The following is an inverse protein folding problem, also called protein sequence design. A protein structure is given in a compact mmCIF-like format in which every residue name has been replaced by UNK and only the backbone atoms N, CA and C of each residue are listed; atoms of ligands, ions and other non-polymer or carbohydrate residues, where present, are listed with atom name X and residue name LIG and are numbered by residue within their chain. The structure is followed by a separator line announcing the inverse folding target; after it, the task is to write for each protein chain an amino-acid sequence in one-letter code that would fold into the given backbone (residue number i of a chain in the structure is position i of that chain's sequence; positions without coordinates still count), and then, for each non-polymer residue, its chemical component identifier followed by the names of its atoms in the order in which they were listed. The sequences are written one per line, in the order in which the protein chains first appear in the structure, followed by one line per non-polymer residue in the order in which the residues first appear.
data_IF_143501207213
#
_entry.id   IF_143501207213
#
_cell.length_a   1.000
_cell.length_b   1.000
_cell.length_c   1.000
_cell.angle_alpha   90.00
_cell.angle_beta   90.00
_cell.angle_gamma   90.00
#
_symmetry.space_group_name_H-M   'P 1'
#
loop_
_entity.id
_entity.type
_entity.pdbx_description
1 polymer ?
#
# COMPACT_ATOMS: atom_id res chain seq x y z
N UNK A 1 -58.77 -57.26 9.81
CA UNK A 1 -58.84 -56.34 8.69
C UNK A 1 -58.13 -55.29 8.85
N UNK A 2 -56.95 -55.09 8.51
CA UNK A 2 -55.73 -54.84 8.75
C UNK A 2 -55.16 -53.79 8.31
N UNK A 3 -55.33 -52.91 8.23
CA UNK A 3 -54.60 -51.55 7.24
C UNK A 3 -53.56 -50.67 7.78
N UNK A 4 -52.60 -50.56 7.35
CA UNK A 4 -51.02 -50.34 7.40
C UNK A 4 -50.99 -48.91 6.39
N UNK A 5 -50.95 -47.42 7.51
CA UNK A 5 -50.68 -46.49 7.01
C UNK A 5 -49.10 -46.49 7.18
N UNK A 6 -48.46 -46.66 6.03
CA UNK A 6 -46.72 -46.36 6.21
C UNK A 6 -46.59 -44.89 5.73
N UNK A 7 -46.40 -44.38 6.71
CA UNK A 7 -45.63 -42.63 6.77
C UNK A 7 -44.33 -42.40 5.67
N UNK A 8 -44.58 -42.17 4.67
CA UNK A 8 -43.39 -41.55 4.15
C UNK A 8 -42.56 -40.63 5.03
N UNK A 9 -41.93 -40.66 5.58
CA UNK A 9 -40.75 -39.80 6.22
C UNK A 9 -39.97 -39.33 4.97
N UNK A 10 -40.40 -38.26 4.26
CA UNK A 10 -39.42 -37.45 3.12
C UNK A 10 -38.23 -36.84 4.30
N UNK A 11 -37.28 -37.17 4.01
CA UNK A 11 -36.19 -36.59 4.64
C UNK A 11 -35.86 -36.04 3.67
N UNK A 12 -36.21 -34.74 3.98
CA UNK A 12 -35.83 -33.43 3.46
C UNK A 12 -34.52 -33.51 3.60
N UNK A 13 -33.02 -34.06 3.62
CA UNK A 13 -31.73 -33.15 3.61
C UNK A 13 -31.48 -32.57 2.76
N UNK A 14 -31.47 -31.45 3.80
CA UNK A 14 -31.07 -30.03 3.17
C UNK A 14 -29.59 -30.17 3.28
N UNK A 15 -29.01 -30.25 1.49
CA UNK A 15 -27.74 -30.15 1.63
C UNK A 15 -27.01 -29.23 1.67
N UNK A 16 -26.68 -28.80 3.19
CA UNK A 16 -25.83 -27.92 3.58
C UNK A 16 -24.61 -27.82 3.02
N UNK A 17 -24.88 -26.70 2.19
CA UNK A 17 -23.46 -27.01 1.54
C UNK A 17 -22.53 -26.52 2.03
N UNK A 18 -21.32 -26.83 2.33
CA UNK A 18 -20.12 -26.71 3.08
C UNK A 18 -19.74 -25.78 3.24
N UNK A 19 -20.06 -24.94 4.59
CA UNK A 19 -19.43 -23.60 4.45
C UNK A 19 -17.97 -23.61 3.96
N UNK A 20 -17.89 -22.18 2.48
CA UNK A 20 -17.14 -21.89 2.40
C UNK A 20 -15.54 -21.25 3.76
N UNK A 21 -14.80 -22.92 3.66
CA UNK A 21 -13.61 -22.46 4.67
C UNK A 21 -13.33 -21.17 4.53
N UNK A 22 -13.01 -20.11 5.77
CA UNK A 22 -12.26 -18.76 5.26
C UNK A 22 -11.07 -19.36 4.75
N UNK A 23 -10.55 -18.58 3.77
CA UNK A 23 -9.29 -19.06 2.95
C UNK A 23 -8.10 -19.23 3.92
N UNK A 24 -7.39 -20.25 3.87
CA UNK A 24 -6.18 -20.20 4.82
C UNK A 24 -5.48 -19.01 4.73
N UNK A 25 -4.53 -19.07 6.10
CA UNK A 25 -4.02 -17.86 6.15
C UNK A 25 -2.79 -17.91 5.40
N UNK A 26 -2.10 -16.99 4.71
CA UNK A 26 -0.70 -16.79 3.69
C UNK A 26 0.24 -17.04 5.02
N UNK A 27 0.69 -18.53 4.26
CA UNK A 27 2.14 -18.97 4.85
C UNK A 27 3.49 -17.61 4.88
N UNK A 28 4.32 -17.96 6.13
CA UNK A 28 5.06 -16.70 6.10
C UNK A 28 5.85 -16.48 4.64
N UNK A 29 6.26 -17.53 4.00
CA UNK A 29 6.98 -17.60 2.80
C UNK A 29 6.02 -16.82 1.69
N UNK A 30 4.85 -16.88 1.85
CA UNK A 30 4.21 -16.01 0.82
C UNK A 30 3.95 -14.86 0.33
N UNK A 31 4.20 -14.26 1.83
CA UNK A 31 4.10 -12.72 2.35
C UNK A 31 5.09 -12.02 0.97
N UNK A 32 6.37 -12.48 0.86
CA UNK A 32 7.39 -11.67 -0.41
C UNK A 32 6.56 -11.29 -1.25
N UNK A 33 5.83 -12.76 -1.90
CA UNK A 33 5.73 -12.72 -3.50
C UNK A 33 4.12 -12.27 -3.25
N UNK A 34 3.26 -12.13 -2.36
CA UNK A 34 1.74 -11.24 -2.58
C UNK A 34 2.54 -10.24 -2.11
N UNK A 35 3.65 -9.50 -1.19
CA UNK A 35 3.51 -7.98 -1.66
C UNK A 35 4.41 -7.37 -2.90
N UNK A 36 5.28 -8.38 -3.63
CA UNK A 36 5.70 -8.51 -5.06
C UNK A 36 4.75 -8.07 -6.08
N UNK A 37 3.52 -8.94 -6.16
CA UNK A 37 2.11 -9.00 -6.63
C UNK A 37 1.60 -8.01 -6.94
N UNK A 38 1.20 -6.95 -5.61
CA UNK A 38 0.69 -5.98 -5.32
C UNK A 38 1.57 -5.03 -5.63
N UNK A 39 2.99 -4.70 -5.80
CA UNK A 39 3.57 -3.46 -5.90
C UNK A 39 3.30 -3.94 -7.30
N UNK A 40 3.14 -4.60 -8.45
CA UNK A 40 3.33 -5.12 -9.57
C UNK A 40 1.55 -4.26 -9.93
N UNK A 41 0.80 -4.71 -9.64
CA UNK A 41 -0.09 -4.16 -9.50
C UNK A 41 -0.29 -2.81 -9.70
N UNK A 42 0.00 -2.19 -8.30
CA UNK A 42 0.00 -1.09 -8.90
C UNK A 42 1.14 -0.10 -9.72
N UNK A 43 1.32 -0.76 -10.11
CA UNK A 43 2.53 -0.37 -11.49
C UNK A 43 2.01 -0.33 -12.20
N UNK A 44 0.89 -1.33 -12.85
CA UNK A 44 0.40 -1.41 -13.66
C UNK A 44 -0.46 -0.17 -13.75
N UNK A 45 -1.59 0.10 -12.30
CA UNK A 45 -2.76 0.37 -12.40
C UNK A 45 -1.64 2.17 -12.57
N UNK A 46 -0.85 2.37 -12.43
CA UNK A 46 -0.40 3.98 -12.22
C UNK A 46 0.05 3.76 -13.82
N UNK A 47 0.73 3.05 -14.55
CA UNK A 47 0.99 3.10 -16.05
C UNK A 47 -0.36 3.16 -17.10
N UNK A 48 -1.48 2.43 -16.48
CA UNK A 48 -2.68 2.91 -17.26
C UNK A 48 -3.19 4.11 -17.05
N UNK A 49 -2.90 4.76 -15.77
CA UNK A 49 -3.94 5.99 -15.49
C UNK A 49 -2.56 6.62 -16.39
N UNK A 50 -1.76 7.15 -16.24
CA UNK A 50 -0.94 7.36 -17.49
C UNK A 50 -1.15 7.80 -18.99
N UNK A 51 -1.13 6.39 -19.34
CA UNK A 51 -1.82 6.62 -20.66
C UNK A 51 -3.47 7.21 -20.66
N UNK A 52 -4.12 6.85 -19.83
CA UNK A 52 -5.38 7.54 -19.62
C UNK A 52 -5.86 9.33 -19.74
N UNK A 53 -4.12 9.75 -19.37
CA UNK A 53 -4.43 11.46 -18.96
C UNK A 53 -3.89 11.66 -20.60
N UNK A 54 -3.56 11.15 -21.83
CA UNK A 54 -3.37 11.04 -23.02
C UNK A 54 -4.46 11.27 -23.76
N UNK A 55 -6.27 10.68 -23.11
CA UNK A 55 -7.09 10.99 -23.29
C UNK A 55 -7.79 11.94 -23.16
N UNK A 56 -6.92 12.96 -22.14
CA UNK A 56 -7.33 14.07 -21.23
C UNK A 56 -6.87 15.39 -21.80
N UNK A 57 -6.27 15.28 -23.38
CA UNK A 57 -5.25 16.27 -24.19
C UNK A 57 -4.22 16.46 -23.18
N UNK A 58 -3.41 15.55 -22.60
CA UNK A 58 -2.11 16.07 -22.02
C UNK A 58 -1.45 15.15 -22.47
N UNK A 59 0.10 15.18 -22.53
CA UNK A 59 0.68 14.73 -23.45
C UNK A 59 1.42 13.17 -22.74
N UNK A 60 1.64 12.34 -23.40
CA UNK A 60 1.53 11.05 -22.41
C UNK A 60 3.22 11.11 -21.88
N UNK A 61 2.98 10.87 -20.69
CA UNK A 61 4.92 10.77 -20.14
C UNK A 61 5.27 12.52 -19.54
N UNK A 62 4.46 13.02 -19.58
CA UNK A 62 4.69 14.15 -19.16
C UNK A 62 4.32 14.48 -17.72
N UNK A 63 3.04 14.57 -17.63
CA UNK A 63 2.48 13.96 -16.15
C UNK A 63 3.13 13.69 -15.28
N UNK A 64 3.36 12.26 -15.36
CA UNK A 64 4.56 11.49 -14.86
C UNK A 64 5.49 12.20 -14.51
N UNK A 65 7.10 12.91 -15.40
CA UNK A 65 7.90 13.33 -15.15
C UNK A 65 7.45 14.77 -14.41
N UNK A 66 6.79 15.56 -14.81
CA UNK A 66 6.10 16.50 -13.57
C UNK A 66 5.84 16.35 -12.44
N UNK A 67 4.78 15.13 -12.02
CA UNK A 67 4.82 15.00 -10.51
C UNK A 67 6.16 14.09 -10.01
N UNK A 68 6.90 13.39 -10.62
CA UNK A 68 8.22 13.23 -10.43
C UNK A 68 9.25 14.40 -9.56
N UNK A 69 9.30 15.05 -10.41
CA UNK A 69 10.27 16.28 -9.64
C UNK A 69 9.24 17.47 -8.94
N UNK A 70 8.31 17.03 -8.79
CA UNK A 70 7.41 18.19 -7.96
C UNK A 70 7.71 17.25 -6.48
N UNK A 71 7.99 15.58 -6.54
CA UNK A 71 7.94 14.94 -4.91
C UNK A 71 9.53 15.36 -5.20
N UNK A 72 10.66 15.15 -5.89
CA UNK A 72 12.07 15.47 -5.60
C UNK A 72 11.92 16.79 -4.80
N UNK A 73 11.15 18.30 -5.83
CA UNK A 73 11.17 19.09 -4.80
C UNK A 73 10.85 19.47 -3.64
N UNK A 74 9.87 18.51 -3.48
CA UNK A 74 9.40 18.64 -1.79
C UNK A 74 10.16 18.18 -0.92
N UNK A 75 10.74 17.06 -1.31
CA UNK A 75 11.48 16.38 -0.58
C UNK A 75 12.78 17.18 -0.19
N UNK A 76 13.14 17.99 -1.49
CA UNK A 76 14.26 18.67 -0.82
C UNK A 76 13.98 20.03 0.01
N UNK A 77 13.02 20.36 0.29
CA UNK A 77 12.35 21.65 0.81
C UNK A 77 12.12 20.94 2.44
N UNK A 78 11.30 19.76 2.24
CA UNK A 78 10.56 19.68 3.71
C UNK A 78 11.91 18.43 4.08
N UNK A 79 12.60 17.29 3.85
CA UNK A 79 13.51 16.55 4.14
C UNK A 79 14.96 16.64 3.75
N UNK A 80 15.92 17.52 3.40
CA UNK A 80 16.76 17.67 2.68
C UNK A 80 17.91 16.33 3.28
N UNK A 81 17.75 16.40 4.33
CA UNK A 81 18.77 15.07 5.00
C UNK A 81 18.45 13.58 4.68
N UNK A 82 17.16 13.77 3.92
CA UNK A 82 16.41 12.08 3.56
C UNK A 82 16.78 12.58 1.76
N UNK A 83 16.77 13.13 1.35
CA UNK A 83 16.94 13.78 -0.11
C UNK A 83 19.01 13.15 -0.24
N UNK A 84 19.58 13.52 0.86
CA UNK A 84 20.98 13.68 0.36
C UNK A 84 21.49 12.28 0.69
N UNK A 85 20.44 11.55 1.50
CA UNK A 85 20.88 9.72 1.70
C UNK A 85 19.76 9.53 0.26
N UNK A 86 19.06 9.55 -0.25
CA UNK A 86 18.14 9.07 -1.11
C UNK A 86 19.15 9.41 -2.58
N UNK A 87 19.66 10.40 -2.72
CA UNK A 87 20.35 11.21 -3.94
C UNK A 87 21.41 9.97 -4.76
N UNK A 88 22.37 9.78 -3.92
CA UNK A 88 23.10 8.70 -4.83
C UNK A 88 22.62 7.65 -5.51
N UNK A 89 21.75 6.96 -4.79
CA UNK A 89 21.23 5.77 -4.73
C UNK A 89 19.95 6.06 -6.10
N UNK A 90 19.42 7.17 -6.48
CA UNK A 90 18.25 7.66 -7.27
C UNK A 90 19.32 8.06 -8.63
N UNK A 91 20.90 8.35 -8.19
CA UNK A 91 21.08 9.11 -9.25
C UNK A 91 21.99 7.87 -9.92
N UNK A 92 22.57 6.49 -9.33
CA UNK A 92 22.41 5.31 -9.91
C UNK A 92 21.42 5.16 -10.82
N UNK A 93 20.30 4.57 -10.14
CA UNK A 93 18.71 4.27 -10.74
C UNK A 93 18.69 5.41 -12.21
N UNK A 94 18.71 6.47 -12.19
CA UNK A 94 18.59 7.37 -13.15
C UNK A 94 19.57 6.93 -14.30
N UNK A 95 20.66 6.81 -14.11
CA UNK A 95 21.92 6.88 -14.93
C UNK A 95 21.62 5.66 -15.69
N UNK A 96 21.31 4.49 -14.93
CA UNK A 96 20.83 2.87 -15.42
C UNK A 96 19.40 3.15 -16.30
N UNK A 97 18.39 3.60 -15.67
CA UNK A 97 17.16 4.30 -16.56
C UNK A 97 17.63 4.66 -17.94
N UNK A 98 18.53 5.76 -18.02
CA UNK A 98 18.80 6.79 -18.85
C UNK A 98 19.43 6.15 -20.38
N UNK A 99 19.45 4.71 -20.47
CA UNK A 99 19.68 3.61 -21.48
C UNK A 99 18.05 3.67 -22.25
N UNK A 100 17.42 3.56 -21.37
CA UNK A 100 15.81 3.23 -21.43
C UNK A 100 15.35 4.52 -21.99
N UNK A 101 15.47 5.33 -21.10
CA UNK A 101 15.33 7.20 -21.99
C UNK A 101 15.66 7.19 -23.10
N UNK A 102 16.59 6.72 -23.41
CA UNK A 102 17.17 7.09 -24.83
C UNK A 102 16.49 6.13 -25.98
N UNK A 103 15.54 4.89 -25.60
CA UNK A 103 15.26 4.72 -26.56
C UNK A 103 14.35 5.38 -27.19
N UNK A 104 14.12 5.41 -28.83
CA UNK A 104 13.04 6.35 -29.68
C UNK A 104 12.56 5.02 -30.45
N UNK A 105 11.59 4.93 -30.96
CA UNK A 105 10.86 4.29 -31.82
C UNK A 105 10.87 5.09 -32.86
N UNK A 106 11.67 4.73 -34.26
CA UNK A 106 11.51 5.41 -35.39
C UNK A 106 10.28 4.84 -36.14
N UNK A 107 10.00 5.05 -37.55
CA UNK A 107 9.38 4.94 -38.45
C UNK A 107 7.50 4.54 -38.01
N UNK A 108 7.03 3.77 -38.30
CA UNK A 108 5.77 3.75 -38.05
C UNK A 108 5.25 3.81 -36.46
N UNK A 109 6.39 2.80 -35.64
CA UNK A 109 6.19 3.05 -34.38
C UNK A 109 6.62 4.03 -33.40
N UNK A 110 7.00 5.63 -33.99
CA UNK A 110 7.23 6.75 -33.62
C UNK A 110 6.25 7.10 -32.34
N UNK A 111 4.89 6.90 -32.56
CA UNK A 111 3.76 7.28 -31.62
C UNK A 111 3.76 6.70 -30.59
N UNK A 112 4.90 5.36 -30.18
CA UNK A 112 4.80 4.23 -29.01
C UNK A 112 6.15 5.10 -28.18
N UNK A 113 7.07 5.77 -28.21
CA UNK A 113 7.61 6.65 -27.65
C UNK A 113 7.27 7.38 -26.60
N UNK A 114 6.50 8.30 -26.55
CA UNK A 114 5.91 8.73 -25.53
C UNK A 114 5.12 7.85 -24.38
N UNK A 115 4.59 7.22 -25.07
CA UNK A 115 4.18 5.78 -23.88
C UNK A 115 5.66 5.01 -23.25
N UNK A 116 6.09 4.57 -23.84
CA UNK A 116 7.42 4.49 -23.50
C UNK A 116 8.29 5.05 -22.06
N UNK A 117 8.14 6.68 -22.30
CA UNK A 117 8.56 7.22 -21.10
C UNK A 117 7.56 7.80 -19.93
N UNK A 118 6.62 7.17 -20.67
CA UNK A 118 5.59 7.34 -19.42
C UNK A 118 6.05 6.32 -18.30
N UNK A 119 6.30 4.98 -18.94
CA UNK A 119 6.35 3.87 -18.33
C UNK A 119 7.21 4.11 -17.62
N UNK A 120 9.08 4.67 -18.09
CA UNK A 120 10.46 4.81 -17.08
C UNK A 120 9.67 6.10 -16.37
N UNK A 121 9.21 7.09 -16.29
CA UNK A 121 9.16 8.04 -15.30
C UNK A 121 7.85 7.45 -14.40
N UNK A 122 7.05 6.88 -14.68
CA UNK A 122 6.26 5.75 -14.02
C UNK A 122 7.27 5.28 -12.97
N UNK A 123 7.86 4.27 -13.56
CA UNK A 123 8.72 3.38 -12.59
C UNK A 123 9.73 4.08 -11.93
N UNK A 124 10.54 5.06 -11.89
CA UNK A 124 11.44 5.54 -11.46
C UNK A 124 10.37 6.80 -10.09
N UNK A 125 9.05 6.93 -10.16
CA UNK A 125 8.67 7.91 -9.46
C UNK A 125 8.03 6.97 -8.14
N UNK A 126 7.87 5.34 -8.67
CA UNK A 126 7.61 4.54 -7.85
C UNK A 126 8.45 4.07 -7.12
N UNK A 127 9.90 3.62 -7.93
CA UNK A 127 11.03 3.63 -6.91
C UNK A 127 11.69 4.99 -6.21
N UNK A 128 11.08 5.75 -6.28
CA UNK A 128 11.46 6.93 -5.25
C UNK A 128 10.77 6.70 -4.09
N UNK A 129 9.10 6.84 -4.30
CA UNK A 129 8.57 6.19 -3.49
C UNK A 129 8.64 5.20 -2.52
N UNK A 130 9.00 4.34 -3.04
CA UNK A 130 9.30 2.43 -2.42
C UNK A 130 10.28 3.18 -1.30
N UNK A 131 11.10 3.56 -2.00
CA UNK A 131 12.34 4.11 -1.05
C UNK A 131 12.34 5.05 0.19
N UNK A 132 11.23 5.99 0.00
CA UNK A 132 10.90 6.46 1.06
C UNK A 132 9.80 5.95 1.99
N UNK A 133 9.25 4.99 1.89
CA UNK A 133 8.41 4.27 2.39
C UNK A 133 9.21 3.05 3.45
N UNK A 134 10.45 2.99 2.65
CA UNK A 134 11.53 2.12 3.62
C UNK A 134 11.95 2.96 4.49
N UNK A 135 12.39 4.39 4.40
CA UNK A 135 13.31 5.14 5.31
C UNK A 135 11.80 5.26 6.13
N UNK A 136 10.43 5.17 5.97
CA UNK A 136 9.75 5.78 6.59
C UNK A 136 9.60 4.87 8.02
N UNK A 137 9.53 3.20 7.32
CA UNK A 137 9.53 2.18 8.12
C UNK A 137 10.11 2.15 9.96
N UNK A 138 11.51 2.85 9.95
CA UNK A 138 11.52 3.08 11.50
C UNK A 138 10.55 3.80 12.12
N UNK A 139 10.46 4.76 11.76
CA UNK A 139 9.37 5.88 12.32
C UNK A 139 8.08 5.07 12.91
N UNK A 140 7.19 4.47 11.85
CA UNK A 140 6.31 3.29 12.05
C UNK A 140 6.47 2.00 13.18
N UNK A 141 7.79 1.78 13.34
CA UNK A 141 8.39 1.08 14.41
C UNK A 141 8.55 1.68 15.31
N UNK A 142 8.86 3.02 15.75
CA UNK A 142 9.07 3.67 16.99
C UNK A 142 7.63 4.20 17.04
N UNK A 143 6.50 4.20 16.35
CA UNK A 143 5.22 4.27 17.15
C UNK A 143 4.57 3.38 17.71
N UNK A 144 4.43 2.12 16.84
CA UNK A 144 4.19 0.82 17.65
C UNK A 144 4.53 0.77 18.89
N UNK A 145 6.34 0.75 19.15
CA UNK A 145 6.66 0.52 20.38
C UNK A 145 6.34 1.76 21.67
N UNK A 146 6.09 2.95 21.00
CA UNK A 146 5.52 3.85 22.29
C UNK A 146 4.46 3.61 22.47
N UNK A 147 3.07 2.61 21.19
CA UNK A 147 1.92 2.72 21.11
C UNK A 147 1.31 1.61 22.71
N UNK A 148 2.54 0.60 22.09
CA UNK A 148 2.84 -0.85 23.09
C UNK A 148 3.20 -0.69 24.59
N UNK A 149 4.24 0.61 24.93
CA UNK A 149 4.56 0.96 26.26
C UNK A 149 3.31 1.68 26.79
N UNK A 150 2.23 2.86 26.47
CA UNK A 150 1.54 3.39 26.81
C UNK A 150 0.52 2.56 27.34
N UNK A 151 0.35 1.66 26.04
CA UNK A 151 -0.84 0.25 26.13
C UNK A 151 -0.34 -0.44 27.38
N UNK A 152 0.42 -0.60 28.04
CA UNK A 152 1.22 -1.40 29.20
C UNK A 152 0.76 -0.54 30.25
N UNK A 153 1.25 0.69 30.17
CA UNK A 153 0.74 1.76 31.47
C UNK A 153 -0.31 1.90 31.89
N UNK A 154 -1.51 1.66 30.96
CA UNK A 154 -2.49 1.77 31.38
C UNK A 154 -3.45 0.22 31.47
N UNK A 155 -2.75 -0.28 30.95
CA UNK A 155 -3.11 -1.85 31.55
C UNK A 155 -2.78 -1.83 33.33
N UNK A 156 -1.57 -1.33 33.32
CA UNK A 156 -1.05 -1.58 34.49
C UNK A 156 -2.02 -0.58 35.74
N UNK A 157 -2.37 0.66 35.23
CA UNK A 157 -3.62 1.34 35.67
C UNK A 157 -4.59 0.66 36.43
N UNK A 158 -5.12 0.31 34.79
CA UNK A 158 -6.73 -0.30 35.03
C UNK A 158 -6.59 -1.45 35.85
N UNK A 159 -5.51 -2.38 36.48
CA UNK A 159 -5.39 -3.56 37.47
C UNK A 159 -5.87 -2.99 38.42
N UNK A 160 -4.69 -1.83 38.27
CA UNK A 160 -4.60 -1.37 40.23
C UNK A 160 -6.11 -0.69 40.62
N UNK A 161 -6.78 -0.01 39.69
CA UNK A 161 -8.27 0.75 40.10
C UNK A 161 -9.53 -0.28 39.44
N UNK A 162 -9.24 -1.82 39.61
CA UNK A 162 -9.91 -2.37 39.04
C UNK A 162 -11.33 -2.03 37.98
N UNK A 163 -10.57 -1.63 36.67
CA UNK A 163 -11.57 -1.13 35.69
C UNK A 163 -11.86 -2.23 34.75
N UNK A 164 -13.07 -2.65 34.63
CA UNK A 164 -13.27 -3.50 33.62
C UNK A 164 -12.74 -3.24 31.95
N UNK A 165 -11.89 -4.58 31.53
CA UNK A 165 -11.71 -4.70 30.04
C UNK A 165 -12.42 -4.23 29.49
N UNK A 166 -12.72 -3.55 28.29
CA UNK A 166 -13.47 -3.97 27.05
C UNK A 166 -13.07 -4.62 25.86
N UNK A 167 -13.44 -6.13 26.06
CA UNK A 167 -12.60 -7.03 24.82
C UNK A 167 -13.06 -6.71 23.52
N UNK A 168 -13.99 -5.93 23.37
CA UNK A 168 -14.67 -5.19 22.26
C UNK A 168 -13.59 -4.27 21.20
N UNK A 169 -12.92 -3.55 21.61
CA UNK A 169 -12.38 -2.34 21.67
C UNK A 169 -10.97 -2.79 21.09
N UNK A 170 -10.42 -3.81 22.20
CA UNK A 170 -8.75 -4.56 21.98
C UNK A 170 -9.06 -5.66 20.59
N UNK A 171 -10.25 -6.06 20.53
CA UNK A 171 -10.40 -6.48 19.34
C UNK A 171 -10.59 -5.92 17.78
N UNK A 172 -11.09 -4.87 17.35
CA UNK A 172 -11.22 -4.23 16.33
C UNK A 172 -9.73 -3.08 16.12
N UNK A 173 -8.99 -3.16 17.41
CA UNK A 173 -7.71 -2.10 17.35
C UNK A 173 -6.49 -3.32 16.64
N UNK A 174 -7.09 -4.58 16.87
CA UNK A 174 -6.12 -5.53 16.99
C UNK A 174 -6.24 -5.92 15.19
N UNK A 175 -7.64 -5.95 14.69
CA UNK A 175 -7.92 -6.35 13.59
C UNK A 175 -7.30 -5.39 12.32
N UNK A 176 -7.81 -3.83 13.11
CA UNK A 176 -7.40 -2.39 12.35
C UNK A 176 -6.08 -1.94 11.85
N UNK A 177 -5.07 -2.69 12.54
CA UNK A 177 -3.54 -2.27 12.69
C UNK A 177 -2.75 -3.14 11.30
N UNK A 178 -3.28 -3.78 10.91
CA UNK A 178 -2.44 -4.02 9.50
C UNK A 178 -3.28 -3.55 8.57
N UNK A 179 -4.36 -3.08 8.55
CA UNK A 179 -5.15 -2.33 7.39
C UNK A 179 -4.54 -0.91 7.29
N UNK A 180 -4.46 -0.04 8.44
CA UNK A 180 -3.69 0.75 8.78
C UNK A 180 -2.47 1.32 8.33
N UNK A 181 -1.64 0.49 8.36
CA UNK A 181 -0.27 0.39 8.00
C UNK A 181 -0.18 0.19 6.81
N UNK A 182 -0.66 -1.25 5.74
CA UNK A 182 -0.73 -1.58 4.88
C UNK A 182 -1.47 -0.40 3.73
N UNK A 183 -2.83 -0.11 4.43
CA UNK A 183 -3.56 1.30 3.75
C UNK A 183 -2.93 2.59 4.04
N UNK A 184 -2.16 3.07 4.90
CA UNK A 184 -1.19 4.13 4.39
C UNK A 184 0.11 3.59 3.48
N UNK A 185 0.59 2.34 3.42
CA UNK A 185 1.51 2.22 2.36
C UNK A 185 1.11 2.45 0.91
N UNK A 186 -0.09 1.67 0.68
CA UNK A 186 -0.61 1.59 -0.43
C UNK A 186 -1.40 3.11 -0.83
N UNK A 187 -1.59 3.81 0.16
CA UNK A 187 -2.27 5.14 -0.34
C UNK A 187 -1.18 6.39 -0.39
N UNK A 188 0.13 6.27 0.01
CA UNK A 188 1.43 6.94 -0.61
C UNK A 188 2.10 6.16 -1.56
N UNK A 189 2.05 4.95 -2.36
CA UNK A 189 2.47 4.29 -3.18
C UNK A 189 1.36 5.16 -4.30
N UNK A 190 -0.09 5.21 -4.15
CA UNK A 190 -0.64 5.36 -5.44
C UNK A 190 -0.70 6.83 -5.62
N UNK A 191 -1.40 7.49 -4.50
CA UNK A 191 -2.02 8.61 -5.00
C UNK A 191 -0.60 9.42 -5.26
N UNK A 192 0.32 9.79 -4.62
CA UNK A 192 1.12 10.28 -5.29
C UNK A 192 1.45 10.37 -7.26
N UNK A 193 1.12 9.41 -7.25
CA UNK A 193 0.77 8.66 -9.17
C UNK A 193 -0.07 9.77 -10.06
N UNK A 194 -0.80 10.02 -8.86
CA UNK A 194 -2.17 11.12 -9.59
C UNK A 194 -1.86 12.51 -9.48
N UNK A 195 -1.80 12.97 -8.19
CA UNK A 195 -1.48 14.30 -7.76
C UNK A 195 0.01 14.42 -6.65
N UNK A 196 0.47 15.20 -6.92
CA UNK A 196 2.17 15.77 -6.15
C UNK A 196 1.44 16.20 -4.85
N UNK A 197 1.55 14.80 -3.96
CA UNK A 197 1.06 15.16 -2.03
C UNK A 197 2.08 15.12 -1.55
N UNK A 198 2.62 16.09 -0.87
CA UNK A 198 3.85 15.94 0.16
C UNK A 198 3.66 14.75 1.35
N UNK A 199 5.14 13.69 1.35
CA UNK A 199 5.05 12.65 2.28
C UNK A 199 4.11 12.47 3.29
N UNK A 200 4.64 13.99 4.14
CA UNK A 200 4.05 14.51 5.54
C UNK A 200 2.86 13.84 5.41
N UNK A 201 2.17 14.55 4.56
CA UNK A 201 0.53 14.61 4.67
C UNK A 201 0.12 13.42 4.49
N UNK A 202 0.59 12.26 4.13
CA UNK A 202 0.01 10.40 4.20
C UNK A 202 0.92 9.64 4.95
N UNK A 203 2.47 10.31 5.16
CA UNK A 203 2.88 9.29 6.12
C UNK A 203 2.64 9.33 7.74
N UNK A 204 2.70 11.09 8.06
CA UNK A 204 2.77 10.81 9.60
C UNK A 204 1.55 10.29 10.12
N UNK A 205 -0.10 10.82 9.53
CA UNK A 205 -1.39 10.42 10.10
C UNK A 205 -1.15 9.08 10.51
N UNK A 206 -0.34 8.27 9.41
CA UNK A 206 -0.02 6.49 9.26
C UNK A 206 0.22 6.26 10.75
N UNK A 207 1.67 7.05 10.61
CA UNK A 207 2.15 6.62 11.45
C UNK A 207 1.33 6.98 13.26
N UNK A 208 0.87 7.95 13.48
CA UNK A 208 0.20 8.29 14.60
C UNK A 208 -1.04 7.42 14.64
N UNK A 209 -2.05 6.63 13.70
CA UNK A 209 -2.76 5.84 13.62
C UNK A 209 -2.05 4.97 14.12
N UNK A 210 -1.11 4.30 14.02
CA UNK A 210 -0.51 2.97 14.44
C UNK A 210 -0.01 2.84 15.64
N UNK A 211 0.35 4.49 16.05
CA UNK A 211 0.64 3.84 17.22
C UNK A 211 -0.53 3.96 18.26
N UNK A 212 -1.96 4.86 17.72
CA UNK A 212 -2.88 4.77 18.45
C UNK A 212 -3.87 3.71 18.68
N UNK A 213 -3.40 2.70 17.53
CA UNK A 213 -4.00 1.29 17.69
C UNK A 213 -3.05 0.24 18.37
N UNK A 214 -1.94 0.17 18.45
CA UNK A 214 -1.23 -0.02 19.57
C UNK A 214 -1.68 -0.14 21.17
N UNK A 215 -2.10 0.99 21.89
CA UNK A 215 -2.12 1.05 22.77
C UNK A 215 -3.54 0.57 23.52
#
# INVERSE_FOLDING_TARGET
MWFGGQSLKQDNQVKTQPAKSPGEPLRWYQWPFAAIGHLLMIWVLLILMEWLCGLWGQEVGVHAKTILLLQLDALQADYPGVLARLLPWASDLILRFSGALSLTFTGMFSFLTPYWHGVVYVTLALMVRLSLLVFAYPMFLMAMFLGAFDGLVIRQRRIAFVARETETVHYYASKSLPWAIMGCSYLWLFVPGIIAVPPSLILIPGVIATGFLVK
#
